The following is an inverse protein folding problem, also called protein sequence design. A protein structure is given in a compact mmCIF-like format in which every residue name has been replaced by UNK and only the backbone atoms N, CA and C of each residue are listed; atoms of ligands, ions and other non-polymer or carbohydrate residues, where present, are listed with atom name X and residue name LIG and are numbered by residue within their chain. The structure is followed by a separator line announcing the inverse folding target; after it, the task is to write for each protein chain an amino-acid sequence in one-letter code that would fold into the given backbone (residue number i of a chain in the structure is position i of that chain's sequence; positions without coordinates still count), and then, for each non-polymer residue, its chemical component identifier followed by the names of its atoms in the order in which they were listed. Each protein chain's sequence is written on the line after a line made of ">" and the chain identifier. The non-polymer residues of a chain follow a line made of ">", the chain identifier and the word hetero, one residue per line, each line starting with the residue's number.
data_IF_868207759592
#
_entry.id   IF_868207759592
#
_cell.length_a   1.000
_cell.length_b   1.000
_cell.length_c   1.000
_cell.angle_alpha   90.00
_cell.angle_beta   90.00
_cell.angle_gamma   90.00
#
_symmetry.space_group_name_H-M   'P 1'
#
loop_
_entity.id
_entity.type
_entity.pdbx_description
1 polymer ?
#
# COMPACT_ATOMS: atom_id res chain seq x y z
N UNK A 1 9.37 30.00 35.24
CA UNK A 1 9.41 28.68 34.92
C UNK A 1 9.03 28.28 33.12
N UNK A 2 10.01 27.72 32.58
CA UNK A 2 9.69 27.24 31.37
C UNK A 2 9.22 26.25 31.51
N UNK A 3 7.73 26.37 30.86
CA UNK A 3 6.80 25.14 30.58
C UNK A 3 7.65 24.50 29.56
N UNK A 4 8.47 22.56 29.87
CA UNK A 4 8.62 22.22 29.10
C UNK A 4 7.06 21.61 28.35
N UNK A 5 7.21 22.65 27.29
CA UNK A 5 6.13 22.16 26.06
C UNK A 5 6.78 20.86 25.29
N UNK A 6 6.00 19.47 25.76
CA UNK A 6 6.39 18.76 25.23
C UNK A 6 6.12 18.73 23.49
N UNK A 7 7.17 18.22 22.78
CA UNK A 7 6.82 17.84 20.82
C UNK A 7 5.98 16.76 21.17
N UNK A 8 4.97 16.68 21.63
CA UNK A 8 3.83 15.92 21.33
C UNK A 8 2.74 16.24 22.39
N UNK A 9 1.29 16.32 21.39
CA UNK A 9 0.05 16.69 21.97
C UNK A 9 -1.22 16.12 21.97
N UNK A 10 -0.90 15.04 23.29
CA UNK A 10 -1.75 13.87 22.82
C UNK A 10 -3.22 14.30 23.15
N UNK A 11 -3.60 15.41 23.04
CA UNK A 11 -5.16 15.88 23.01
C UNK A 11 -5.50 15.89 21.58
N UNK A 12 -4.67 16.62 20.67
CA UNK A 12 -4.41 16.76 19.52
C UNK A 12 -5.01 15.84 18.67
N UNK A 13 -3.61 15.04 18.64
CA UNK A 13 -3.61 13.46 18.50
C UNK A 13 -5.05 12.98 18.48
N UNK A 14 -5.26 12.59 19.95
CA UNK A 14 -6.85 11.65 19.89
C UNK A 14 -8.07 12.69 19.22
N UNK A 15 -8.14 13.89 18.85
CA UNK A 15 -8.80 14.93 18.40
C UNK A 15 -9.05 14.56 16.94
N UNK A 16 -7.54 14.29 16.58
CA UNK A 16 -7.42 14.02 15.10
C UNK A 16 -7.72 13.03 14.45
N UNK A 17 -7.58 11.92 15.70
CA UNK A 17 -8.15 10.11 15.47
C UNK A 17 -9.65 10.15 15.14
N UNK A 18 -9.79 10.76 16.64
CA UNK A 18 -11.39 10.52 16.73
C UNK A 18 -12.49 11.49 15.42
N UNK A 19 -11.76 12.43 14.92
CA UNK A 19 -12.35 13.36 13.69
C UNK A 19 -12.51 12.51 12.59
N UNK A 20 -11.70 11.62 12.38
CA UNK A 20 -11.25 11.08 11.28
C UNK A 20 -11.50 9.41 11.04
N UNK A 21 -12.27 9.01 11.87
CA UNK A 21 -12.67 7.89 12.11
C UNK A 21 -13.17 7.22 11.12
N UNK A 22 -14.20 7.88 10.25
CA UNK A 22 -14.58 7.08 9.07
C UNK A 22 -13.52 6.67 8.04
N UNK A 23 -12.57 7.45 7.79
CA UNK A 23 -11.06 7.49 7.02
C UNK A 23 -10.46 6.26 7.45
N UNK A 24 -10.09 5.89 8.80
CA UNK A 24 -9.53 4.82 9.20
C UNK A 24 -10.61 3.12 9.27
N UNK A 25 -11.56 4.00 9.43
CA UNK A 25 -12.51 2.62 10.00
C UNK A 25 -12.93 1.99 8.13
N UNK A 26 -13.45 2.63 7.61
CA UNK A 26 -13.54 2.63 6.17
C UNK A 26 -12.33 1.36 5.20
N UNK A 27 -11.20 1.71 5.57
CA UNK A 27 -10.35 1.06 5.70
C UNK A 27 -9.65 0.40 6.29
N UNK A 28 -9.91 0.02 7.85
CA UNK A 28 -10.14 -1.25 8.15
C UNK A 28 -11.25 -2.24 7.77
N UNK A 29 -12.17 -1.75 7.29
CA UNK A 29 -13.50 -2.61 6.34
C UNK A 29 -13.01 -3.18 5.16
N UNK A 30 -11.99 -2.71 4.85
CA UNK A 30 -11.87 -2.77 3.26
C UNK A 30 -10.65 -3.64 2.81
N UNK A 31 -9.97 -3.46 4.02
CA UNK A 31 -8.58 -4.59 4.24
C UNK A 31 -8.89 -6.12 4.90
N UNK A 32 -10.23 -5.51 5.53
CA UNK A 32 -10.89 -6.81 5.85
C UNK A 32 -11.37 -7.40 5.26
N UNK A 33 -11.51 -7.35 3.71
CA UNK A 33 -12.23 -7.92 2.80
C UNK A 33 -11.35 -8.91 2.09
N UNK A 34 -10.03 -8.79 1.87
CA UNK A 34 -9.06 -9.53 1.90
C UNK A 34 -8.83 -11.46 2.44
N UNK A 35 -9.04 -11.05 4.25
CA UNK A 35 -9.08 -12.34 4.61
C UNK A 35 -10.38 -13.04 4.83
N UNK A 36 -11.32 -12.09 4.58
CA UNK A 36 -12.76 -12.62 3.75
C UNK A 36 -12.57 -13.10 2.70
N UNK A 37 -12.37 -12.50 1.62
CA UNK A 37 -12.13 -13.27 0.74
C UNK A 37 -11.06 -14.69 0.49
N UNK A 38 -10.22 -14.69 1.49
CA UNK A 38 -9.75 -16.28 1.54
C UNK A 38 -10.62 -17.20 2.32
N UNK A 39 -11.41 -16.51 3.25
CA UNK A 39 -12.16 -17.55 4.33
C UNK A 39 -13.18 -17.89 2.61
N UNK A 40 -13.92 -17.05 2.21
CA UNK A 40 -14.88 -17.80 1.31
C UNK A 40 -14.37 -18.66 0.25
N UNK A 41 -13.47 -18.28 -0.52
CA UNK A 41 -12.75 -19.48 -1.35
C UNK A 41 -12.27 -20.64 -0.94
N UNK A 42 -11.68 -20.98 0.29
CA UNK A 42 -11.89 -22.16 1.21
C UNK A 42 -13.18 -22.81 1.73
N UNK A 43 -14.33 -21.68 1.81
CA UNK A 43 -15.75 -22.83 2.04
C UNK A 43 -15.98 -23.26 0.82
N UNK A 44 -15.63 -22.45 -0.32
CA UNK A 44 -15.97 -22.89 -2.04
C UNK A 44 -15.67 -24.19 -2.23
N UNK A 45 -14.39 -23.89 -1.96
CA UNK A 45 -13.80 -25.29 -2.57
C UNK A 45 -13.72 -26.25 -1.42
N UNK A 46 -14.69 -26.65 -0.56
CA UNK A 46 -14.65 -27.94 0.22
C UNK A 46 -13.64 -28.06 1.10
N UNK A 47 -13.23 -26.94 1.91
CA UNK A 47 -12.48 -26.97 3.25
C UNK A 47 -10.85 -27.64 3.02
N UNK A 48 -10.70 -27.29 1.21
CA UNK A 48 -9.20 -27.65 0.84
C UNK A 48 -8.36 -26.86 1.74
N UNK A 49 -7.51 -27.30 2.57
CA UNK A 49 -6.54 -26.57 2.94
C UNK A 49 -5.09 -25.72 2.05
N UNK A 50 -5.00 -24.83 2.08
CA UNK A 50 -4.50 -24.29 1.55
C UNK A 50 -2.83 -24.70 2.07
N UNK A 51 -1.63 -24.98 1.17
CA UNK A 51 -0.18 -25.00 1.79
C UNK A 51 -0.15 -23.41 2.18
N UNK A 52 0.82 -24.04 3.12
CA UNK A 52 1.52 -22.66 3.28
C UNK A 52 2.16 -21.80 2.35
N UNK A 53 3.05 -22.57 1.12
CA UNK A 53 3.34 -22.31 0.54
C UNK A 53 2.73 -21.39 -0.65
N UNK A 54 1.42 -21.63 -0.72
CA UNK A 54 0.27 -20.97 -1.38
C UNK A 54 -0.40 -19.79 -0.99
N UNK A 55 -0.44 -20.11 0.36
CA UNK A 55 -0.95 -18.79 0.77
C UNK A 55 0.17 -18.18 0.91
N UNK A 56 1.92 -17.94 1.22
CA UNK A 56 2.96 -17.14 0.88
C UNK A 56 2.79 -16.35 -0.60
N UNK A 57 2.32 -16.83 -1.49
CA UNK A 57 2.40 -17.01 -2.87
C UNK A 57 0.65 -15.62 -2.58
N UNK A 58 -0.19 -16.25 -2.54
CA UNK A 58 -1.40 -15.40 -2.11
C UNK A 58 -0.93 -13.85 -1.57
N UNK A 59 -0.43 -13.87 -0.86
CA UNK A 59 0.38 -12.58 0.07
C UNK A 59 1.39 -11.70 -0.57
N UNK A 60 2.09 -12.61 -1.48
CA UNK A 60 3.01 -11.86 -2.27
C UNK A 60 2.38 -11.20 -3.58
N UNK A 61 0.97 -11.83 -3.70
CA UNK A 61 0.73 -11.18 -5.20
C UNK A 61 -0.19 -9.70 -4.50
N UNK A 62 -0.64 -10.02 -3.66
CA UNK A 62 -1.49 -9.08 -2.99
C UNK A 62 -0.45 -7.62 -2.81
N UNK A 63 0.73 -8.10 -1.88
CA UNK A 63 1.72 -7.13 -1.91
C UNK A 63 1.91 -5.89 -2.94
N UNK A 64 2.41 -6.90 -4.32
CA UNK A 64 2.74 -6.77 -5.25
C UNK A 64 2.05 -5.35 -6.44
N UNK A 65 0.57 -6.01 -6.71
CA UNK A 65 0.11 -5.37 -7.33
C UNK A 65 -1.47 -5.01 -7.00
N UNK A 66 -2.16 -5.27 -5.54
CA UNK A 66 -2.94 -4.82 -4.62
C UNK A 66 -2.58 -3.80 -3.98
N UNK A 67 -1.64 -3.49 -3.15
CA UNK A 67 -1.14 -2.72 -2.25
C UNK A 67 -0.69 -1.62 -2.86
N UNK A 68 -0.10 -1.28 -3.79
CA UNK A 68 0.27 0.01 -4.40
C UNK A 68 -0.65 1.08 -4.34
N UNK A 69 -1.69 0.51 -5.43
CA UNK A 69 -3.05 0.83 -5.65
C UNK A 69 -3.34 1.82 -4.58
N UNK A 70 -3.74 0.63 -3.78
CA UNK A 70 -4.17 0.94 -2.38
C UNK A 70 -3.59 1.85 -1.55
N UNK A 71 -2.54 1.96 -1.55
CA UNK A 71 -1.56 3.28 -0.68
C UNK A 71 -1.42 3.91 -1.42
N UNK A 72 -1.55 4.29 -2.22
CA UNK A 72 -1.53 5.73 -3.21
C UNK A 72 -2.71 6.62 -2.65
N UNK A 73 -3.74 5.61 -2.63
CA UNK A 73 -5.14 6.45 -3.03
C UNK A 73 -5.42 6.70 -1.23
N UNK A 74 -4.86 5.83 -0.24
CA UNK A 74 -5.19 6.12 1.09
C UNK A 74 -4.38 7.08 1.66
N UNK A 75 -2.90 6.76 1.47
CA UNK A 75 -1.66 7.83 2.00
C UNK A 75 -2.40 9.39 1.52
N UNK A 76 -2.84 9.40 0.02
CA UNK A 76 -3.39 11.11 -0.02
C UNK A 76 -4.53 11.06 1.01
N UNK A 77 -5.20 10.51 0.95
CA UNK A 77 -6.80 10.97 1.92
C UNK A 77 -6.40 11.09 3.20
N UNK A 78 -5.36 10.48 4.13
CA UNK A 78 -4.74 10.64 4.94
C UNK A 78 -4.09 12.31 5.25
N UNK A 79 -3.28 12.20 4.11
CA UNK A 79 -2.73 13.78 4.44
C UNK A 79 -3.47 14.54 3.89
N UNK A 80 -4.54 14.78 3.02
CA UNK A 80 -5.84 15.73 2.94
C UNK A 80 -6.49 16.06 4.42
N UNK A 81 -6.48 14.54 5.31
CA UNK A 81 -7.18 14.58 6.34
C UNK A 81 -6.57 15.67 7.43
N UNK A 82 -5.28 15.48 7.62
CA UNK A 82 -4.08 15.60 8.18
C UNK A 82 -4.25 17.12 8.23
N UNK A 83 -3.47 17.55 6.91
CA UNK A 83 -3.21 18.68 6.32
C UNK A 83 -4.49 19.72 5.85
N UNK A 84 -5.38 19.62 6.31
CA UNK A 84 -6.64 20.04 5.38
C UNK A 84 -6.65 21.65 5.69
N UNK A 85 -6.38 21.79 7.45
CA UNK A 85 -6.35 23.04 8.19
C UNK A 85 -5.37 23.99 7.50
N UNK A 86 -4.21 23.33 6.81
CA UNK A 86 -3.07 24.55 6.16
C UNK A 86 -4.25 25.08 4.56
N UNK A 87 -5.39 24.82 4.66
CA UNK A 87 -6.11 25.94 3.21
C UNK A 87 -7.01 26.20 3.67
N UNK A 88 -7.20 26.34 4.84
CA UNK A 88 -8.06 27.27 5.59
C UNK A 88 -7.62 28.38 6.23
N UNK A 89 -7.83 29.58 6.07
CA UNK A 89 -6.97 30.70 6.64
C UNK A 89 -7.90 30.94 7.98
N UNK A 90 -8.80 30.31 8.40
CA UNK A 90 -9.67 30.45 9.50
C UNK A 90 -9.20 29.77 10.32
N UNK A 91 -8.77 28.55 10.15
CA UNK A 91 -8.03 27.54 10.69
C UNK A 91 -6.88 27.17 11.20
N UNK A 92 -6.32 28.10 10.15
CA UNK A 92 -4.81 28.28 10.35
C UNK A 92 -4.18 29.16 11.57
N UNK A 93 -5.85 30.55 11.38
CA UNK A 93 -5.25 30.87 12.59
C UNK A 93 -5.30 30.54 13.85
N UNK A 94 -6.73 29.68 13.67
CA UNK A 94 -6.98 29.26 15.41
C UNK A 94 -5.78 27.89 15.62
N UNK A 95 -5.10 27.45 14.65
CA UNK A 95 -4.64 27.02 15.02
C UNK A 95 -3.07 27.73 15.55
N UNK A 96 -2.67 28.27 15.25
CA UNK A 96 -1.87 29.30 15.38
C UNK A 96 -1.84 30.01 16.88
N UNK A 97 -3.25 30.31 17.31
CA UNK A 97 -3.69 30.88 18.87
C UNK A 97 -3.14 29.86 19.85
N UNK A 98 -2.97 28.36 19.39
CA UNK A 98 -3.06 27.15 20.25
C UNK A 98 -1.49 27.77 20.96
N UNK A 99 -1.55 27.25 22.24
CA UNK A 99 0.05 27.60 23.39
C UNK A 99 0.85 26.20 22.24
N UNK A 100 0.86 25.93 21.81
CA UNK A 100 1.84 25.01 21.33
C UNK A 100 2.72 25.28 20.04
N UNK A 101 4.07 24.98 19.96
CA UNK A 101 5.34 24.87 19.65
C UNK A 101 4.80 24.11 17.50
N UNK A 102 5.10 25.14 16.91
CA UNK A 102 4.83 24.59 15.30
C UNK A 102 5.45 23.45 15.33
N UNK A 103 6.67 23.20 15.50
CA UNK A 103 7.30 21.55 15.61
C UNK A 103 6.51 20.59 16.11
N UNK A 104 5.53 20.81 17.53
CA UNK A 104 4.79 20.05 17.79
C UNK A 104 3.29 19.71 17.38
N UNK A 105 3.22 20.70 16.77
CA UNK A 105 1.82 20.76 15.94
C UNK A 105 2.13 19.54 14.67
N UNK A 106 3.06 19.74 13.79
CA UNK A 106 4.08 18.93 12.71
C UNK A 106 4.06 18.06 13.16
N UNK A 107 4.87 17.43 14.35
CA UNK A 107 4.85 16.52 14.99
C UNK A 107 3.73 15.32 15.14
N UNK A 108 2.96 15.92 15.84
CA UNK A 108 1.68 15.59 16.36
C UNK A 108 0.43 15.15 15.50
N UNK A 109 0.44 15.86 13.78
CA UNK A 109 0.10 15.59 13.17
C UNK A 109 0.32 14.44 12.41
N UNK A 110 1.70 14.68 11.52
CA UNK A 110 2.69 13.48 10.73
C UNK A 110 1.77 11.70 12.12
N UNK A 111 2.18 11.89 13.52
CA UNK A 111 2.09 10.85 13.94
C UNK A 111 0.52 10.32 13.77
N UNK A 112 -0.44 11.29 14.08
CA UNK A 112 -1.61 11.09 14.05
C UNK A 112 -2.38 10.30 12.52
N UNK A 113 -1.16 10.81 11.26
CA UNK A 113 -1.47 10.36 10.00
C UNK A 113 -1.26 9.05 10.27
N UNK A 114 -0.08 8.85 10.41
CA UNK A 114 1.08 7.50 10.74
C UNK A 114 -0.30 6.22 11.29
N UNK A 115 -0.53 6.69 12.43
CA UNK A 115 -1.47 6.13 13.08
C UNK A 115 -2.68 5.73 12.53
N UNK A 116 -3.64 6.58 11.91
CA UNK A 116 -4.67 6.56 10.67
C UNK A 116 -4.42 5.48 9.72
N UNK A 117 -3.04 5.10 9.60
CA UNK A 117 -2.66 3.92 8.13
C UNK A 117 -2.24 2.65 9.36
N UNK A 118 -1.90 2.96 10.99
CA UNK A 118 -1.05 1.53 11.09
C UNK A 118 -2.25 0.73 11.51
N UNK A 119 -3.74 2.02 11.91
CA UNK A 119 -4.86 0.76 12.49
C UNK A 119 -5.36 -0.16 11.84
N UNK A 120 -5.45 -0.13 10.46
CA UNK A 120 -6.51 -0.89 9.37
C UNK A 120 -5.34 -2.15 8.98
N UNK A 121 -3.92 -1.94 8.88
CA UNK A 121 -2.96 -2.56 8.41
C UNK A 121 -2.72 -4.00 9.98
N UNK A 122 -2.76 -3.27 10.90
CA UNK A 122 -2.80 -4.11 12.06
C UNK A 122 -4.22 -4.88 12.15
N UNK A 123 -5.05 -4.21 11.93
CA UNK A 123 -6.47 -5.05 11.93
C UNK A 123 -6.68 -6.33 10.91
N UNK A 124 -6.20 -5.93 9.82
CA UNK A 124 -6.00 -6.44 8.44
C UNK A 124 -4.91 -7.79 8.86
N UNK A 125 -4.09 -7.84 9.72
CA UNK A 125 -3.13 -8.54 9.48
C UNK A 125 -3.50 -9.48 10.24
N UNK A 126 -4.27 -8.73 11.98
CA UNK A 126 -4.75 -10.05 12.82
C UNK A 126 -5.43 -10.51 12.15
N UNK A 127 -6.27 -10.50 11.53
CA UNK A 127 -7.28 -11.30 10.76
C UNK A 127 -7.26 -11.97 9.99
N UNK A 128 -5.73 -12.14 8.97
CA UNK A 128 -5.34 -13.07 8.27
C UNK A 128 -4.28 -14.23 9.10
N UNK A 129 -3.56 -13.11 10.19
CA UNK A 129 -3.52 -14.30 10.95
C UNK A 129 -4.61 -15.57 11.71
N UNK A 130 -5.26 -14.95 12.52
CA UNK A 130 -6.86 -16.04 12.52
C UNK A 130 -7.54 -16.38 11.19
N UNK A 131 -7.35 -15.94 10.49
CA UNK A 131 -8.31 -17.10 9.00
C UNK A 131 -6.95 -18.51 9.02
N UNK A 132 -5.98 -18.09 8.24
CA UNK A 132 -4.86 -19.17 8.62
C UNK A 132 -4.11 -19.85 9.53
N UNK A 133 -4.52 -19.19 10.68
CA UNK A 133 -4.77 -20.43 11.83
C UNK A 133 -5.42 -21.53 11.83
N UNK A 134 -6.80 -20.81 11.56
CA UNK A 134 -8.12 -22.06 11.99
C UNK A 134 -8.24 -22.43 10.84
N UNK A 135 -7.51 -22.29 9.73
CA UNK A 135 -7.91 -23.23 8.32
C UNK A 135 -6.94 -23.50 7.97
N UNK A 136 -5.90 -23.68 8.19
CA UNK A 136 -4.48 -24.18 7.48
C UNK A 136 -3.66 -23.55 6.74
N UNK A 137 -2.25 -23.29 6.38
CA UNK A 137 -1.43 -22.49 5.81
C UNK A 137 -1.07 -21.05 6.73
N UNK A 138 -0.88 -21.64 7.79
CA UNK A 138 -0.25 -20.43 8.66
C UNK A 138 1.47 -20.15 8.22
N UNK A 139 1.24 -19.20 7.87
CA UNK A 139 2.77 -18.81 7.11
C UNK A 139 3.28 -17.17 8.24
N UNK A 140 3.69 -17.36 9.08
CA UNK A 140 3.48 -16.30 10.16
C UNK A 140 5.07 -15.46 9.30
N UNK A 141 5.64 -15.81 8.62
CA UNK A 141 7.01 -15.19 7.89
C UNK A 141 6.04 -14.21 6.64
N UNK A 142 5.19 -14.85 6.19
CA UNK A 142 4.53 -14.39 5.06
C UNK A 142 3.81 -13.21 5.13
N UNK A 143 2.31 -13.16 6.23
CA UNK A 143 2.23 -12.34 6.80
C UNK A 143 2.90 -11.60 7.32
N UNK A 144 4.38 -11.22 8.15
CA UNK A 144 4.79 -10.51 8.74
C UNK A 144 5.65 -9.42 7.37
N UNK A 145 6.21 -9.83 6.35
CA UNK A 145 6.24 -9.44 5.28
C UNK A 145 5.52 -8.26 5.02
N UNK A 146 4.39 -8.98 4.33
CA UNK A 146 3.38 -8.19 3.98
C UNK A 146 3.38 -7.09 4.80
N UNK A 147 2.57 -7.43 6.00
CA UNK A 147 2.18 -6.56 6.75
C UNK A 147 3.64 -5.20 6.91
N UNK A 148 4.46 -5.53 7.03
CA UNK A 148 5.64 -4.39 7.31
C UNK A 148 5.86 -3.72 5.89
N UNK A 149 5.93 -4.87 4.41
CA UNK A 149 5.57 -3.96 2.95
C UNK A 149 4.60 -2.94 2.96
N UNK A 150 3.65 -3.11 3.46
CA UNK A 150 2.04 -2.40 3.32
C UNK A 150 2.56 -1.23 4.01
N UNK A 151 2.88 -1.34 5.35
CA UNK A 151 3.61 0.11 5.76
C UNK A 151 4.74 0.41 5.52
N UNK A 152 5.33 0.10 4.94
CA UNK A 152 6.70 0.76 4.17
C UNK A 152 6.16 1.67 2.88
N UNK A 153 5.45 1.11 1.86
CA UNK A 153 5.05 1.42 1.19
C UNK A 153 3.88 2.84 1.04
N UNK A 154 3.17 2.57 2.39
CA UNK A 154 2.11 3.89 2.78
C UNK A 154 2.90 5.03 3.40
N UNK A 155 4.17 4.38 4.22
CA UNK A 155 4.79 5.65 5.05
C UNK A 155 5.74 6.10 3.77
N UNK A 156 6.42 6.14 2.65
CA UNK A 156 6.69 6.34 1.50
C UNK A 156 5.53 7.18 0.96
N UNK A 157 4.30 7.39 0.57
CA UNK A 157 3.44 7.61 -0.23
C UNK A 157 2.89 8.66 0.15
N UNK A 158 2.75 8.61 1.83
CA UNK A 158 2.15 9.53 2.73
C UNK A 158 3.31 10.72 3.27
N UNK A 159 4.67 9.97 2.91
CA UNK A 159 5.26 11.14 2.84
C UNK A 159 5.60 11.73 2.07
N UNK A 160 5.23 11.92 0.34
CA UNK A 160 5.16 12.48 -0.87
C UNK A 160 3.74 13.12 -0.83
N UNK A 161 2.51 12.64 -0.49
CA UNK A 161 1.60 13.66 -0.15
C UNK A 161 1.74 14.33 0.70
N UNK A 162 2.16 14.23 1.77
CA UNK A 162 2.67 15.48 3.11
C UNK A 162 3.95 16.39 2.39
N UNK A 163 4.62 16.15 1.50
CA UNK A 163 5.66 16.89 0.63
C UNK A 163 4.29 17.74 -0.03
N UNK A 164 4.11 17.09 -0.84
CA UNK A 164 3.12 17.28 -2.04
C UNK A 164 2.11 19.08 -1.03
N UNK A 165 1.59 18.48 0.12
CA UNK A 165 0.51 19.30 0.93
C UNK A 165 1.21 20.76 1.20
N UNK A 166 2.56 20.96 1.48
CA UNK A 166 3.10 21.78 1.85
C UNK A 166 3.70 22.58 0.70
N UNK A 167 3.75 22.23 -0.27
CA UNK A 167 4.10 23.36 -1.61
C UNK A 167 2.51 23.52 -2.44
N UNK A 168 1.41 22.89 -2.24
CA UNK A 168 -0.13 23.35 -2.64
C UNK A 168 -0.46 24.26 -1.69
N UNK A 169 -0.92 25.64 -2.56
CA UNK A 169 -1.67 26.62 -1.54
C UNK A 169 -3.25 26.35 -1.81
N UNK A 170 -3.86 25.00 -1.94
CA UNK A 170 -5.16 24.62 -2.54
C UNK A 170 -5.27 22.96 -2.35
N UNK A 171 -6.68 22.98 -1.45
CA UNK A 171 -6.79 21.16 -0.95
C UNK A 171 -6.98 20.61 -2.69
N UNK A 172 -7.82 20.88 -3.49
CA UNK A 172 -7.97 20.70 -4.89
C UNK A 172 -6.57 20.13 -6.02
N UNK A 173 -5.63 21.24 -5.41
CA UNK A 173 -4.37 20.81 -6.29
C UNK A 173 -3.70 19.92 -5.76
N UNK A 174 -3.43 19.48 -4.53
CA UNK A 174 -2.90 18.16 -3.74
C UNK A 174 -3.28 16.64 -4.54
N UNK A 175 -4.20 16.46 -4.94
CA UNK A 175 -4.39 15.29 -5.44
C UNK A 175 -3.56 15.66 -6.69
N UNK A 176 -3.70 16.34 -7.48
CA UNK A 176 -3.39 16.69 -8.52
C UNK A 176 -1.91 16.69 -8.62
N UNK A 177 -0.92 17.56 -8.10
CA UNK A 177 -0.33 17.23 -7.99
C UNK A 177 0.77 16.21 -7.81
N UNK A 178 0.50 15.28 -6.59
CA UNK A 178 0.46 14.30 -6.07
C UNK A 178 0.15 12.90 -6.96
N UNK A 179 -0.36 13.36 -7.75
CA UNK A 179 -0.85 11.80 -8.66
C UNK A 179 -0.22 12.42 -9.68
N UNK A 180 0.26 13.26 -10.74
CA UNK A 180 1.65 13.90 -11.65
C UNK A 180 2.69 13.28 -10.91
N UNK A 181 3.29 13.56 -9.98
CA UNK A 181 4.45 12.95 -9.46
C UNK A 181 4.56 11.35 -9.35
N UNK A 182 3.27 10.93 -9.09
CA UNK A 182 3.30 9.79 -9.37
C UNK A 182 3.40 8.47 -10.82
N UNK A 183 2.66 9.32 -11.32
CA UNK A 183 2.39 9.29 -13.01
C UNK A 183 3.47 9.93 -13.59
N UNK A 184 4.69 10.79 -13.76
CA UNK A 184 4.92 11.31 -14.47
C UNK A 184 6.15 10.72 -15.65
N UNK A 185 6.15 9.60 -15.10
CA UNK A 185 7.38 8.79 -16.49
C UNK A 185 6.19 8.04 -17.32
N UNK A 186 5.24 7.67 -16.83
CA UNK A 186 3.86 7.00 -17.72
C UNK A 186 3.15 8.19 -18.48
N UNK A 187 3.59 9.30 -18.08
CA UNK A 187 2.75 10.57 -18.49
C UNK A 187 3.88 10.83 -19.62
N UNK A 188 5.26 11.21 -19.51
CA UNK A 188 6.23 10.99 -20.67
C UNK A 188 6.64 9.86 -21.41
N UNK A 189 6.06 9.01 -21.01
CA UNK A 189 5.84 7.91 -22.20
C UNK A 189 4.73 7.69 -22.93
N UNK A 190 3.55 7.87 -22.26
CA UNK A 190 2.59 8.16 -23.17
C UNK A 190 2.46 9.72 -24.08
N UNK A 191 3.63 10.41 -24.00
CA UNK A 191 3.33 11.72 -24.55
C UNK A 191 4.36 11.49 -25.92
N UNK A 192 5.55 10.75 -25.53
CA UNK A 192 6.96 10.20 -26.27
C UNK A 192 5.65 9.58 -27.37
N UNK A 193 5.32 8.65 -27.18
CA UNK A 193 4.97 7.53 -27.68
C UNK A 193 3.46 8.23 -28.93
N UNK A 194 3.13 9.16 -28.46
CA UNK A 194 1.75 9.59 -28.99
C UNK A 194 2.51 10.82 -30.34
N UNK A 195 3.73 11.58 -29.80
CA UNK A 195 4.19 12.34 -30.88
C UNK A 195 5.29 11.43 -31.76
N UNK A 196 6.02 10.53 -31.48
CA UNK A 196 6.21 9.42 -32.16
C UNK A 196 5.59 8.49 -33.10
N UNK A 197 4.26 8.73 -33.01
CA UNK A 197 3.84 7.87 -33.70
C UNK A 197 2.61 8.87 -34.64
N UNK A 198 3.11 10.15 -34.28
CA UNK A 198 2.53 10.99 -34.99
C UNK A 198 2.56 11.97 -36.10
N UNK A 199 4.56 11.71 -35.88
CA UNK A 199 5.39 12.62 -36.74
C UNK A 199 6.79 11.60 -37.24
N UNK A 200 6.31 10.73 -36.90
CA UNK A 200 7.77 9.51 -37.20
C UNK A 200 6.73 8.43 -38.30
N UNK A 201 7.04 8.79 -39.50
CA UNK A 201 6.45 7.67 -40.34
C UNK A 201 7.32 6.20 -40.19
N UNK A 202 6.65 5.18 -40.42
CA UNK A 202 7.28 3.82 -40.12
C UNK A 202 7.66 3.28 -38.79
N UNK A 203 7.33 3.93 -37.61
CA UNK A 203 7.40 3.90 -36.05
C UNK A 203 6.26 3.08 -35.66
N UNK A 204 6.34 1.74 -35.74
CA UNK A 204 5.28 0.67 -34.87
C UNK A 204 5.52 0.31 -33.86
N UNK A 205 6.55 0.36 -33.21
CA UNK A 205 7.35 -0.05 -32.36
C UNK A 205 6.95 1.32 -31.21
N UNK A 206 6.32 0.38 -29.47
CA UNK A 206 6.14 1.57 -28.61
C UNK A 206 7.59 1.70 -27.48
N UNK A 207 7.71 2.80 -28.15
CA UNK A 207 9.06 3.32 -27.30
C UNK A 207 8.48 3.30 -25.81
N UNK A 208 9.47 2.53 -24.64
CA UNK A 208 10.02 2.23 -23.36
C UNK A 208 10.94 2.63 -23.17
N UNK A 209 11.45 3.87 -22.87
CA UNK A 209 12.27 4.15 -22.75
C UNK A 209 12.92 5.06 -21.55
N UNK A 210 11.73 5.53 -20.84
CA UNK A 210 11.90 6.37 -19.54
C UNK A 210 12.19 5.88 -18.51
N UNK A 211 12.63 6.94 -17.53
CA UNK A 211 13.62 6.01 -16.87
C UNK A 211 12.16 5.64 -15.19
N UNK A 212 11.76 4.61 -15.20
CA UNK A 212 11.09 3.76 -14.55
C UNK A 212 10.50 4.36 -13.29
N UNK A 213 12.17 4.57 -12.26
CA UNK A 213 11.94 5.36 -11.26
C UNK A 213 11.38 6.52 -11.21
N UNK A 214 10.71 7.11 -12.30
CA UNK A 214 10.45 8.69 -11.79
C UNK A 214 9.19 8.34 -11.63
N UNK A 215 8.63 7.47 -11.40
CA UNK A 215 7.17 6.71 -11.24
C UNK A 215 7.25 6.14 -9.97
N UNK A 216 7.23 6.40 -9.04
CA UNK A 216 7.24 5.38 -7.99
C UNK A 216 6.54 4.18 -7.49
N UNK A 217 4.71 4.45 -8.15
CA UNK A 217 4.22 3.09 -8.10
C UNK A 217 4.49 2.33 -9.25
N UNK A 218 4.58 2.46 -10.81
CA UNK A 218 4.90 2.24 -11.68
C UNK A 218 6.69 1.33 -11.69
N UNK A 219 7.24 1.63 -10.62
CA UNK A 219 8.30 1.11 -10.37
C UNK A 219 8.34 0.11 -9.15
N UNK A 220 7.68 0.09 -8.15
CA UNK A 220 7.36 -0.51 -7.36
C UNK A 220 6.21 -1.82 -7.90
N UNK A 221 5.62 -2.14 -8.67
CA UNK A 221 4.60 -2.90 -9.22
C UNK A 221 5.38 -3.80 -10.18
N UNK A 222 6.42 -2.80 -10.74
CA UNK A 222 7.15 -4.05 -11.95
C UNK A 222 8.45 -4.36 -11.28
N UNK A 223 8.82 -4.07 -10.08
CA UNK A 223 10.00 -4.00 -9.28
C UNK A 223 9.90 -4.96 -8.36
N UNK A 224 8.88 -5.10 -7.71
CA UNK A 224 7.89 -6.05 -6.62
C UNK A 224 7.55 -7.05 -7.13
N UNK A 225 7.75 -8.49 -7.42
CA UNK A 225 7.29 -9.59 -8.15
C UNK A 225 7.16 -10.83 -7.16
N UNK A 226 6.23 -11.48 -6.94
CA UNK A 226 6.11 -12.72 -6.61
C UNK A 226 7.30 -13.80 -7.81
N UNK A 227 7.94 -13.97 -7.34
CA UNK A 227 8.78 -15.30 -8.11
C UNK A 227 8.27 -16.66 -7.73
N UNK A 228 7.76 -17.74 -8.13
CA UNK A 228 6.95 -18.84 -7.66
C UNK A 228 8.02 -19.94 -8.71
N UNK A 229 8.40 -20.86 -8.41
CA UNK A 229 8.89 -21.63 -8.62
C UNK A 229 8.09 -23.02 -9.21
N UNK A 230 8.17 -23.75 -10.10
CA UNK A 230 7.06 -24.83 -10.13
C UNK A 230 7.89 -25.96 -10.39
N UNK A 231 7.56 -27.25 -9.85
CA UNK A 231 8.44 -28.38 -10.26
C UNK A 231 7.31 -29.53 -11.12
N UNK A 232 7.65 -30.04 -11.87
CA UNK A 232 6.83 -31.12 -12.88
C UNK A 232 6.94 -32.52 -11.94
N UNK A 233 6.04 -32.92 -11.19
CA UNK A 233 6.00 -34.21 -10.50
C UNK A 233 4.83 -35.24 -11.65
N UNK A 234 5.59 -36.33 -11.15
CA UNK A 234 4.68 -36.95 -11.85
C UNK A 234 3.59 -37.98 -10.78
N UNK A 235 2.48 -37.94 -11.06
CA UNK A 235 1.38 -38.08 -9.81
C UNK A 235 0.70 -39.57 -10.74
N UNK A 236 0.79 -40.39 -9.36
CA UNK A 236 -0.22 -41.65 -10.09
C UNK A 236 -1.73 -41.65 -9.78
N UNK A 237 -2.69 -41.69 -10.73
CA UNK A 237 -3.79 -41.54 -10.28
C UNK A 237 -4.18 -43.27 -9.13
N UNK A 238 -4.99 -42.43 -7.89
CA UNK A 238 -5.14 -43.99 -6.68
C UNK A 238 -5.80 -44.78 -7.56
N UNK A 239 -6.99 -44.60 -8.32
CA UNK A 239 -8.47 -45.16 -9.47
C UNK A 239 -7.78 -45.81 -10.26
N UNK A 240 -6.81 -45.37 -10.77
CA UNK A 240 -6.69 -46.08 -12.43
C UNK A 240 -5.32 -46.10 -12.77
N UNK A 241 -4.36 -46.52 -12.14
CA UNK A 241 -2.84 -46.40 -12.27
C UNK A 241 -1.93 -45.62 -13.99
N UNK A 242 -3.10 -44.56 -14.14
CA UNK A 242 -2.64 -43.53 -14.99
C UNK A 242 -1.54 -42.48 -14.18
N UNK A 243 -0.51 -41.99 -15.22
CA UNK A 243 0.53 -41.44 -14.62
C UNK A 243 0.40 -39.77 -15.17
N UNK A 244 0.12 -38.82 -14.70
CA UNK A 244 -0.52 -37.90 -14.89
C UNK A 244 0.63 -36.25 -14.79
N UNK A 245 1.37 -35.41 -15.56
CA UNK A 245 2.15 -34.30 -14.92
C UNK A 245 1.69 -33.83 -14.22
N UNK A 246 1.72 -33.28 -13.17
CA UNK A 246 1.36 -32.13 -11.95
C UNK A 246 2.11 -30.60 -11.79
N UNK A 247 2.18 -30.21 -12.22
CA UNK A 247 3.02 -29.01 -11.11
C UNK A 247 3.04 -28.63 -10.12
N UNK A 248 3.99 -28.96 -9.25
CA UNK A 248 3.93 -28.36 -7.78
C UNK A 248 4.93 -26.98 -7.24
N UNK A 249 4.44 -26.29 -6.44
CA UNK A 249 4.36 -24.83 -6.10
C UNK A 249 5.99 -25.57 -5.28
N UNK A 250 6.83 -24.94 -5.47
CA UNK A 250 8.26 -25.71 -4.55
C UNK A 250 8.77 -24.82 -3.93
N UNK A 251 8.84 -23.41 -4.20
CA UNK A 251 9.64 -22.24 -3.44
C UNK A 251 8.55 -20.92 -4.50
N UNK A 252 8.33 -19.89 -3.40
CA UNK A 252 7.52 -18.52 -3.04
C UNK A 252 8.62 -17.68 -2.56
N UNK A 253 9.00 -16.80 -3.16
CA UNK A 253 10.11 -15.30 -3.19
C UNK A 253 9.32 -14.32 -3.53
N UNK A 254 9.73 -13.02 -2.57
CA UNK A 254 9.61 -12.29 -3.10
C UNK A 254 10.76 -11.13 -3.74
N UNK A 255 10.92 -11.49 -5.32
CA UNK A 255 11.47 -10.57 -5.92
C UNK A 255 12.03 -8.90 -5.55
N UNK A 256 13.16 -8.60 -5.22
CA UNK A 256 13.44 -6.89 -4.77
C UNK A 256 12.94 -6.86 -3.79
N UNK A 257 12.54 -7.39 -2.65
CA UNK A 257 11.82 -7.21 -1.71
C UNK A 257 12.25 -6.43 -0.38
N UNK A 258 13.66 -6.01 -0.86
CA UNK A 258 13.98 -5.11 -0.49
C UNK A 258 13.87 -3.69 -0.68
N UNK A 259 13.11 -3.17 -1.55
CA UNK A 259 12.61 -2.48 -1.56
C UNK A 259 11.78 -1.59 -1.08
N UNK A 260 11.34 -2.67 -0.45
CA UNK A 260 10.40 -2.08 0.71
C UNK A 260 10.69 -1.37 2.09
N UNK A 261 12.12 -1.93 2.31
CA UNK A 261 12.52 -1.67 3.71
C UNK A 261 13.59 -0.87 3.03
N UNK A 262 13.40 -0.23 2.21
CA UNK A 262 14.82 0.83 1.99
C UNK A 262 13.75 2.61 1.36
#
# INVERSE_FOLDING_TARGET
>A
MRSKTSCFNGTLFRKNLSRYWPLWGLASFGGAMFPLAMLLELLHNGFRFWSPLETRQAYYTVLSYGVPVISIVYAILCAMAVWSYLYNARSVGMMHTLPIRREGLFVTNVLSGLTMMAIPYAVTGVLLVLVTMLFGGFEPMGVLVTVLGVMGESLFFFGLATFCAFIVGNVFMLPALYGLLNFIAVLTDFMVNLLAQGFCFGLNSSYSGTVEWLSPVVYLIQKISPNSTYETQWVTDRLGGQRYETSVLTSVTLENGWLIAA
#
